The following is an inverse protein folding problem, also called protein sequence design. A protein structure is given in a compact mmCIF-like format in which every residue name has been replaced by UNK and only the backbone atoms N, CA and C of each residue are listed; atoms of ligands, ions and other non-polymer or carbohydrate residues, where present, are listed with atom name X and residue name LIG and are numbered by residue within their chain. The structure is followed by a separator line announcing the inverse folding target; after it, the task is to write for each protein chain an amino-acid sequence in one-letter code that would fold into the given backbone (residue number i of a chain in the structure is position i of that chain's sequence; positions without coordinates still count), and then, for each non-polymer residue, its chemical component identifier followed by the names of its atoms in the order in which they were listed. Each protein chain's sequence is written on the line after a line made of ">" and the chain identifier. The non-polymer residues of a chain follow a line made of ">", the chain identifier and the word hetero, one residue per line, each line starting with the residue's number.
data_IF_813057758551
#
_entry.id   IF_813057758551
#
_cell.length_a   1.000
_cell.length_b   1.000
_cell.length_c   1.000
_cell.angle_alpha   90.00
_cell.angle_beta   90.00
_cell.angle_gamma   90.00
#
_symmetry.space_group_name_H-M   'P 1'
#
loop_
_entity.id
_entity.type
_entity.pdbx_description
1 polymer ?
#
# COMPACT_ATOMS: atom_id res chain seq x y z
N UNK A 1 16.90 -4.14 17.34
CA UNK A 1 17.26 -4.98 16.27
C UNK A 1 16.43 -5.36 15.99
N UNK A 2 16.47 -5.37 13.94
CA UNK A 2 15.34 -5.70 13.36
C UNK A 2 15.22 -7.36 13.40
N UNK A 3 14.31 -8.45 13.52
CA UNK A 3 14.49 -9.82 12.98
C UNK A 3 13.83 -10.02 11.79
N UNK A 4 12.99 -9.27 11.71
CA UNK A 4 12.67 -9.46 9.77
C UNK A 4 12.38 -8.41 8.92
N UNK A 5 13.48 -8.36 7.71
CA UNK A 5 13.71 -7.20 6.95
C UNK A 5 13.02 -7.57 5.48
N UNK A 6 12.17 -6.85 4.84
CA UNK A 6 11.73 -6.68 3.69
C UNK A 6 12.53 -5.31 2.96
N UNK A 7 12.84 -6.27 1.61
CA UNK A 7 13.73 -5.26 0.58
C UNK A 7 12.70 -5.47 -0.42
N UNK A 8 12.25 -3.98 -0.61
CA UNK A 8 11.24 -3.20 -1.28
C UNK A 8 10.18 -2.68 -0.73
N UNK A 9 10.23 -1.68 -0.70
CA UNK A 9 8.46 -0.55 -0.21
C UNK A 9 7.53 0.00 -1.52
N UNK A 10 7.96 -0.98 -2.52
CA UNK A 10 6.56 -1.46 -3.12
C UNK A 10 5.41 -1.87 -3.00
N UNK A 11 4.61 -2.49 -4.29
CA UNK A 11 3.13 -2.59 -3.27
C UNK A 11 3.38 -4.52 -2.37
N UNK A 12 4.31 -5.10 -3.52
CA UNK A 12 3.95 -6.24 -2.79
C UNK A 12 4.88 -6.44 -1.34
N UNK A 13 5.52 -5.96 -1.35
CA UNK A 13 6.65 -5.48 0.16
C UNK A 13 5.89 -5.13 0.88
N UNK A 14 5.40 -3.59 0.56
CA UNK A 14 4.33 -2.82 1.39
C UNK A 14 3.35 -4.11 2.06
N UNK A 15 2.55 -4.83 1.19
CA UNK A 15 1.58 -5.82 1.39
C UNK A 15 2.12 -6.86 2.28
N UNK A 16 2.77 -7.51 1.86
CA UNK A 16 3.45 -8.41 3.04
C UNK A 16 3.52 -7.55 4.69
N UNK A 17 4.17 -6.68 4.33
CA UNK A 17 4.70 -5.73 5.63
C UNK A 17 2.81 -5.67 6.76
N UNK A 18 2.08 -5.19 5.74
CA UNK A 18 0.85 -5.06 6.33
C UNK A 18 0.24 -5.92 7.02
N UNK A 19 0.49 -7.28 5.98
CA UNK A 19 -0.25 -8.42 7.01
C UNK A 19 0.33 -9.49 8.12
N UNK A 20 1.87 -9.15 8.20
CA UNK A 20 2.74 -9.62 8.82
C UNK A 20 2.33 -9.20 10.23
N UNK A 21 2.17 -7.50 9.85
CA UNK A 21 1.94 -6.95 11.56
C UNK A 21 0.34 -6.82 11.69
N UNK A 22 -0.51 -6.87 10.68
CA UNK A 22 -1.99 -6.60 10.83
C UNK A 22 -2.31 -8.65 11.70
N UNK A 23 -1.94 -9.73 11.27
CA UNK A 23 -2.07 -10.70 12.04
C UNK A 23 -1.25 -11.21 12.81
N UNK A 24 -0.36 -10.08 13.15
CA UNK A 24 0.14 -10.48 14.57
C UNK A 24 1.54 -11.32 14.60
N UNK A 25 1.72 -11.79 13.58
CA UNK A 25 2.69 -12.77 13.19
C UNK A 25 4.51 -12.12 13.76
N UNK A 26 4.54 -10.98 13.58
CA UNK A 26 5.65 -9.67 13.30
C UNK A 26 5.17 -8.95 14.42
N UNK A 27 5.70 -8.59 15.66
CA UNK A 27 5.65 -6.65 15.53
C UNK A 27 6.03 -5.73 15.08
N UNK A 28 5.69 -4.58 15.33
CA UNK A 28 6.08 -3.76 14.17
C UNK A 28 7.51 -2.87 14.58
N UNK A 29 7.90 -3.27 16.00
CA UNK A 29 9.25 -3.09 16.21
C UNK A 29 9.95 -4.15 15.62
N UNK A 30 10.36 -5.54 15.10
CA UNK A 30 10.61 -6.37 15.24
C UNK A 30 10.69 -5.93 13.33
N UNK A 31 9.82 -5.54 12.74
CA UNK A 31 10.06 -5.32 10.88
C UNK A 31 10.45 -3.97 10.78
N UNK A 32 11.41 -4.44 9.36
CA UNK A 32 12.15 -2.80 8.81
C UNK A 32 11.46 -3.32 6.93
N UNK A 33 11.35 -2.00 7.05
CA UNK A 33 11.18 -2.40 5.31
C UNK A 33 12.03 -1.01 4.65
N UNK A 34 13.16 -1.86 3.79
CA UNK A 34 13.96 -0.98 3.12
C UNK A 34 13.85 -0.37 1.90
N UNK A 35 13.60 0.82 1.32
CA UNK A 35 13.68 0.87 0.15
C UNK A 35 14.42 1.96 -0.52
N UNK A 36 15.31 1.94 -1.86
CA UNK A 36 15.98 2.87 -2.32
C UNK A 36 15.27 4.49 -2.13
N UNK A 37 14.14 4.18 -2.34
CA UNK A 37 13.45 5.23 -2.39
C UNK A 37 12.62 6.14 -1.20
N UNK A 38 12.62 7.80 -1.09
CA UNK A 38 12.14 7.91 0.12
C UNK A 38 11.21 7.78 0.90
N UNK A 39 9.88 7.52 -0.41
CA UNK A 39 8.42 7.35 0.00
C UNK A 39 8.22 5.88 -0.44
N UNK A 40 6.94 5.48 0.35
CA UNK A 40 6.87 4.31 -0.15
C UNK A 40 5.88 4.54 -1.27
N UNK A 41 5.87 3.43 -1.61
CA UNK A 41 5.13 3.06 -3.47
C UNK A 41 5.87 4.03 -4.14
N UNK A 42 7.48 4.82 -4.35
CA UNK A 42 7.37 5.55 -5.38
C UNK A 42 7.54 5.50 -6.67
N UNK A 43 7.83 4.20 -7.01
CA UNK A 43 8.14 3.79 -8.32
C UNK A 43 6.30 3.47 -8.82
N UNK A 44 5.39 2.97 -8.37
CA UNK A 44 4.30 2.99 -8.28
C UNK A 44 3.76 3.54 -8.84
N UNK A 45 3.62 4.92 -8.33
CA UNK A 45 2.87 6.34 -7.82
C UNK A 45 3.73 7.23 -9.39
N UNK A 46 5.11 6.86 -9.33
CA UNK A 46 5.95 7.32 -11.08
C UNK A 46 5.13 6.28 -12.25
N UNK A 47 5.27 5.11 -11.66
CA UNK A 47 5.04 4.52 -13.32
C UNK A 47 3.20 4.67 -13.45
N UNK A 48 2.50 4.56 -12.45
CA UNK A 48 1.10 4.96 -12.96
C UNK A 48 0.45 6.46 -13.19
N UNK A 49 1.30 7.05 -13.02
CA UNK A 49 1.34 8.48 -13.60
C UNK A 49 1.79 8.63 -14.90
N UNK A 50 2.84 8.03 -15.24
CA UNK A 50 3.40 7.87 -16.55
C UNK A 50 2.91 7.80 -17.61
N UNK A 51 2.00 6.65 -17.44
CA UNK A 51 0.86 5.84 -18.08
C UNK A 51 -0.61 6.51 -17.91
N UNK A 52 -0.89 7.86 -16.94
CA UNK A 52 -1.85 8.15 -17.01
C UNK A 52 -2.91 7.46 -16.76
N UNK A 53 -2.78 6.24 -15.77
CA UNK A 53 -3.81 5.63 -15.33
C UNK A 53 -4.99 6.22 -14.47
N UNK A 54 -5.99 5.78 -14.73
CA UNK A 54 -7.44 6.35 -13.84
C UNK A 54 -7.93 5.28 -13.03
N UNK A 55 -7.63 4.34 -13.42
CA UNK A 55 -8.48 3.43 -12.50
C UNK A 55 -7.34 1.93 -12.82
N UNK A 56 -7.04 1.25 -11.31
CA UNK A 56 -7.02 -0.03 -11.34
C UNK A 56 -7.52 -1.09 -12.54
N UNK A 57 -6.63 -2.42 -13.09
CA UNK A 57 -6.90 -3.44 -13.83
C UNK A 57 -7.89 -4.08 -12.36
N UNK A 58 -7.38 -4.52 -11.69
CA UNK A 58 -8.08 -5.18 -10.45
C UNK A 58 -9.10 -4.97 -9.83
N UNK A 59 -10.01 -6.05 -9.64
CA UNK A 59 -11.01 -5.72 -8.66
C UNK A 59 -10.85 -4.81 -7.33
N UNK A 60 -11.66 -4.26 -7.15
CA UNK A 60 -11.57 -3.70 -5.26
C UNK A 60 -11.07 -4.32 -4.30
N UNK A 61 -11.38 -5.84 -4.20
CA UNK A 61 -10.96 -6.45 -3.20
C UNK A 61 -9.33 -6.87 -3.49
N UNK A 62 -8.80 -6.63 -3.74
CA UNK A 62 -7.18 -6.52 -4.51
C UNK A 62 -6.62 -5.00 -3.56
N UNK A 63 -6.52 -5.53 -2.55
CA UNK A 63 -5.77 -4.41 -1.77
C UNK A 63 -4.35 -4.59 -1.17
N UNK A 64 -3.92 -3.51 -0.24
CA UNK A 64 -2.81 -4.05 0.37
C UNK A 64 -3.84 -4.68 2.12
N UNK A 65 -4.64 -4.17 2.43
CA UNK A 65 -5.26 -4.84 3.58
C UNK A 65 -5.70 -6.57 3.73
N UNK A 66 -5.61 -7.00 4.83
CA UNK A 66 -5.82 -8.41 5.15
C UNK A 66 -7.85 -8.03 5.04
N UNK A 67 -8.19 -7.55 5.25
CA UNK A 67 -10.02 -7.12 5.67
C UNK A 67 -10.41 -7.03 4.26
N UNK A 68 -11.08 -8.09 3.84
CA UNK A 68 -11.53 -8.32 2.34
C UNK A 68 -11.82 -6.76 1.63
N UNK A 69 -12.91 -6.14 2.35
CA UNK A 69 -13.88 -4.95 2.01
C UNK A 69 -12.95 -3.56 2.60
N UNK A 70 -11.94 -3.76 3.07
CA UNK A 70 -11.59 -2.80 3.69
C UNK A 70 -11.17 -1.26 2.80
N UNK A 71 -11.11 -1.57 1.27
CA UNK A 71 -11.02 -0.10 0.36
C UNK A 71 -12.36 0.25 0.12
N UNK A 72 -13.08 -0.34 0.05
CA UNK A 72 -14.59 -0.21 -0.31
C UNK A 72 -15.41 0.61 1.50
N UNK A 73 -15.10 -0.06 2.50
CA UNK A 73 -15.01 0.45 3.69
C UNK A 73 -14.29 2.02 3.76
N UNK A 74 -13.11 2.22 3.60
CA UNK A 74 -12.74 2.95 3.19
C UNK A 74 -13.10 4.42 2.46
N UNK A 75 -14.06 4.39 1.24
CA UNK A 75 -14.04 4.68 0.17
C UNK A 75 -15.51 5.69 1.07
N UNK A 76 -16.37 4.49 1.65
CA UNK A 76 -17.71 5.00 2.21
C UNK A 76 -17.40 6.10 3.30
N UNK A 77 -16.43 5.71 4.19
CA UNK A 77 -16.31 6.64 5.30
C UNK A 77 -16.14 7.83 4.87
N UNK A 78 -15.11 8.38 3.60
CA UNK A 78 -14.33 9.44 3.28
C UNK A 78 -15.37 9.93 2.15
N UNK A 79 -16.08 9.21 1.62
CA UNK A 79 -17.48 10.34 1.00
C UNK A 79 -16.64 10.92 -0.50
N UNK A 80 -16.10 9.43 -0.74
CA UNK A 80 -15.46 9.66 -2.34
C UNK A 80 -16.36 9.34 -3.26
N UNK A 81 -16.94 10.78 -4.10
CA UNK A 81 -18.09 10.11 -5.29
C UNK A 81 -17.40 9.32 -6.23
N UNK A 82 -18.20 8.00 -6.91
CA UNK A 82 -18.07 7.80 -7.65
C UNK A 82 -16.66 6.86 -8.04
N UNK A 83 -16.01 6.34 -7.58
CA UNK A 83 -14.62 6.02 -7.18
C UNK A 83 -14.32 4.26 -7.42
N UNK A 84 -15.54 3.61 -8.20
CA UNK A 84 -15.20 2.30 -8.65
C UNK A 84 -15.73 2.42 -10.00
N UNK A 85 -15.33 1.85 -10.81
CA UNK A 85 -15.55 1.52 -12.07
C UNK A 85 -15.67 -0.01 -12.95
N UNK A 86 -16.83 -0.04 -13.36
CA UNK A 86 -17.99 -1.44 -13.88
C UNK A 86 -18.07 -2.41 -13.04
N UNK A 87 -18.73 -3.58 -13.58
CA UNK A 87 -19.00 -5.31 -12.73
C UNK A 87 -18.06 -5.29 -11.85
N UNK A 88 -16.65 -5.26 -11.49
CA UNK A 88 -15.53 -5.60 -10.97
C UNK A 88 -15.14 -4.95 -9.74
N UNK A 89 -15.90 -3.35 -9.86
CA UNK A 89 -15.70 -2.64 -9.15
C UNK A 89 -14.33 -1.95 -8.79
N UNK A 90 -13.59 -1.69 -10.12
CA UNK A 90 -12.04 -1.08 -10.06
C UNK A 90 -11.89 -0.14 -9.44
N UNK A 91 -10.97 0.10 -8.71
CA UNK A 91 -10.51 0.94 -7.53
C UNK A 91 -10.08 2.30 -8.68
N UNK A 92 -10.24 3.35 -8.15
CA UNK A 92 -9.66 4.76 -8.85
C UNK A 92 -8.23 4.35 -8.54
N UNK A 93 -7.46 5.18 -9.22
CA UNK A 93 -5.79 5.75 -8.57
C UNK A 93 -5.65 5.80 -7.60
N UNK A 94 -6.78 7.13 -7.41
CA UNK A 94 -6.27 8.22 -6.39
C UNK A 94 -6.90 7.21 -5.02
N UNK A 95 -8.43 7.06 -5.00
CA UNK A 95 -8.66 6.00 -3.97
C UNK A 95 -7.56 4.24 -3.57
N UNK A 96 -6.97 4.32 -4.33
CA UNK A 96 -6.21 3.11 -4.12
C UNK A 96 -5.22 3.13 -3.40
N UNK A 97 -4.39 4.37 -3.85
CA UNK A 97 -3.30 5.69 -3.08
C UNK A 97 -3.34 5.85 -1.98
N UNK A 98 -4.64 6.17 -1.85
CA UNK A 98 -4.83 6.53 -0.58
C UNK A 98 -5.23 5.96 0.48
N UNK A 99 -5.89 5.27 0.12
CA UNK A 99 -5.74 3.51 1.11
C UNK A 99 -4.61 3.02 1.66
N UNK A 100 -3.64 2.80 -0.06
CA UNK A 100 -2.29 2.71 0.73
C UNK A 100 -1.47 3.35 1.83
N UNK A 101 -1.81 4.83 1.52
CA UNK A 101 -0.89 5.76 2.33
C UNK A 101 -1.12 5.79 4.04
N UNK A 102 -2.79 5.74 3.92
CA UNK A 102 -3.24 5.22 5.28
C UNK A 102 -2.28 4.14 6.32
N UNK A 103 -2.15 3.04 5.55
CA UNK A 103 -1.47 1.54 5.99
C UNK A 103 0.27 1.88 5.70
N UNK A 104 0.80 2.75 4.76
CA UNK A 104 2.50 3.12 4.83
C UNK A 104 2.90 4.18 6.46
N UNK A 105 1.96 4.98 6.18
CA UNK A 105 2.14 5.70 7.75
C UNK A 105 2.17 4.74 9.27
N UNK A 106 1.78 3.44 8.81
CA UNK A 106 1.74 2.49 10.10
C UNK A 106 3.04 1.88 9.90
N UNK A 107 3.40 2.00 8.86
CA UNK A 107 4.86 0.99 8.63
C UNK A 107 5.80 1.83 9.15
N UNK A 108 7.01 1.12 9.40
CA UNK A 108 8.65 2.06 9.59
C UNK A 108 8.91 1.69 8.35
N UNK A 109 9.10 2.78 7.10
CA UNK A 109 9.77 2.77 6.01
C UNK A 109 11.02 3.23 6.14
N UNK A 110 11.85 3.00 5.70
CA UNK A 110 13.30 3.14 5.95
C UNK A 110 14.22 3.24 4.63
N UNK A 111 15.25 4.29 4.33
CA UNK A 111 15.46 4.56 2.76
C UNK A 111 16.77 3.66 3.28
N UNK A 112 16.83 3.16 1.95
CA UNK A 112 17.98 1.78 2.16
C UNK A 112 19.84 2.53 1.80
N UNK A 113 19.75 4.09 1.35
CA UNK A 113 20.87 4.79 1.55
C UNK A 113 20.95 5.23 3.09
N UNK A 114 21.38 5.32 3.89
CA UNK A 114 22.32 5.41 4.90
C UNK A 114 23.39 4.15 5.47
N UNK A 115 24.16 4.36 4.21
CA UNK A 115 25.77 4.19 4.25
C UNK A 115 26.56 5.54 3.75
N UNK A 116 26.85 6.25 4.55
CA UNK A 116 27.81 6.01 5.67
C UNK A 116 27.60 7.06 6.02
#
# INVERSE_FOLDING_TARGET
>A
MYKWLIIGGGIQGSTLAVYLVKSGKVSIQDLAVIDPHEQPLECWKRNTARIRMNDLRSPSVHHMDTEPFSLQTYADKSQWPEVFFGRYKRPSLSLFNQHCETWMRYILIRRGRQAW
#
